data_IF_742921207981
#
_entry.id   IF_742921207981
#
_cell.length_a   1.000
_cell.length_b   1.000
_cell.length_c   1.000
_cell.angle_alpha   90.00
_cell.angle_beta   90.00
_cell.angle_gamma   90.00
#
_symmetry.space_group_name_H-M   'P 1'
#
loop_
_entity.id
_entity.type
_entity.pdbx_description
1 polymer ?
#
# COMPACT_ATOMS: atom_id res chain seq x y z
N UNK A 1 -10.78 7.54 24.92
CA UNK A 1 -11.22 6.43 24.68
C UNK A 1 -12.13 6.06 24.33
N UNK A 2 -13.51 6.42 25.57
CA UNK A 2 -14.86 5.82 25.33
C UNK A 2 -15.24 5.65 23.49
N UNK A 3 -15.11 6.52 22.91
CA UNK A 3 -15.96 6.75 21.30
C UNK A 3 -14.59 5.69 20.93
N UNK A 4 -13.74 5.25 20.72
CA UNK A 4 -13.28 4.15 20.69
C UNK A 4 -13.23 2.83 20.96
N UNK A 5 -13.36 2.85 22.03
CA UNK A 5 -14.43 1.82 22.96
C UNK A 5 -15.73 0.96 22.23
N UNK A 6 -16.59 2.36 22.07
CA UNK A 6 -18.27 2.43 21.36
C UNK A 6 -17.85 1.71 20.20
N UNK A 7 -16.87 2.01 19.59
CA UNK A 7 -16.56 1.86 17.78
C UNK A 7 -16.08 0.29 17.77
N UNK A 8 -15.48 -0.36 18.69
CA UNK A 8 -15.11 -1.65 18.84
C UNK A 8 -13.55 -1.48 18.41
N UNK A 9 -12.57 -0.72 18.73
CA UNK A 9 -11.26 -0.87 18.47
C UNK A 9 -10.62 -0.95 19.93
N UNK A 10 -11.55 -0.66 20.77
CA UNK A 10 -11.21 -1.49 22.19
C UNK A 10 -12.11 -1.94 22.97
N UNK A 11 -11.55 -2.31 24.13
CA UNK A 11 -12.31 -3.03 25.12
C UNK A 11 -12.16 -2.51 26.65
N UNK A 12 -12.87 -2.10 27.57
CA UNK A 12 -12.73 -1.97 28.71
C UNK A 12 -12.33 -3.15 29.70
N UNK A 13 -11.63 -3.46 30.34
CA UNK A 13 -11.48 -4.61 31.46
C UNK A 13 -10.58 -3.72 32.47
N UNK A 14 -10.98 -4.75 33.82
CA UNK A 14 -10.13 -4.32 34.79
C UNK A 14 -8.66 -4.84 35.04
N UNK A 15 -8.03 -4.03 35.68
CA UNK A 15 -6.79 -4.16 35.57
C UNK A 15 -5.98 -4.88 36.85
N UNK A 16 -7.18 -5.50 37.22
CA UNK A 16 -7.12 -6.36 38.87
C UNK A 16 -8.46 -6.53 39.51
N UNK A 17 -8.90 -8.17 39.75
CA UNK A 17 -9.69 -8.35 40.33
C UNK A 17 -10.33 -7.24 41.72
N UNK A 18 -9.07 -6.85 42.02
CA UNK A 18 -9.50 -6.01 43.08
C UNK A 18 -9.12 -4.55 43.17
N UNK A 19 -8.58 -4.21 41.31
CA UNK A 19 -8.97 -2.76 41.53
C UNK A 19 -10.49 -2.10 41.06
N UNK A 20 -10.41 -0.95 41.09
CA UNK A 20 -11.73 0.13 40.75
C UNK A 20 -11.42 0.66 39.60
N UNK A 21 -10.61 0.40 39.04
CA UNK A 21 -9.49 1.24 37.82
C UNK A 21 -9.82 0.20 36.50
N UNK A 22 -10.42 0.47 35.87
CA UNK A 22 -10.71 -0.20 34.37
C UNK A 22 -9.13 0.20 33.29
N UNK A 23 -9.21 -0.66 32.91
CA UNK A 23 -7.87 -0.56 31.91
C UNK A 23 -8.39 -0.94 30.04
N UNK A 24 -7.61 -0.44 29.31
CA UNK A 24 -8.06 -0.90 27.82
C UNK A 24 -7.46 -2.01 27.39
N UNK A 25 -7.97 -2.67 26.24
CA UNK A 25 -7.54 -3.82 26.09
C UNK A 25 -7.57 -3.51 24.32
N UNK A 26 -6.74 -4.25 23.97
CA UNK A 26 -6.98 -4.37 22.39
C UNK A 26 -7.85 -5.43 21.93
N UNK A 27 -8.96 -5.07 20.77
CA UNK A 27 -9.31 -6.09 19.80
C UNK A 27 -8.84 -6.34 18.41
N UNK A 28 -9.43 -7.11 18.29
CA UNK A 28 -9.01 -7.25 16.34
C UNK A 28 -8.45 -6.65 15.43
N UNK A 29 -9.98 -5.30 15.60
CA UNK A 29 -9.12 -3.89 14.46
C UNK A 29 -8.14 -3.38 15.03
N UNK A 30 -8.09 -2.95 16.38
CA UNK A 30 -6.47 -2.53 17.12
C UNK A 30 -5.28 -3.14 17.16
N UNK A 31 -5.59 -4.75 16.64
CA UNK A 31 -4.59 -5.36 16.49
C UNK A 31 -3.52 -5.05 15.16
N UNK A 32 -4.72 -4.74 14.56
CA UNK A 32 -3.95 -4.45 12.58
C UNK A 32 -3.35 -3.25 12.34
N UNK A 33 -3.49 -2.19 13.73
CA UNK A 33 -2.51 -0.97 13.75
C UNK A 33 -1.53 -0.82 14.49
N UNK A 34 -1.06 -2.14 15.19
CA UNK A 34 0.43 -2.58 15.86
C UNK A 34 1.02 -3.07 14.62
N UNK A 35 2.32 -1.86 14.86
CA UNK A 35 3.71 -2.03 14.14
C UNK A 35 4.50 -3.56 14.01
N UNK A 36 4.02 -4.08 15.29
CA UNK A 36 4.73 -5.70 15.37
C UNK A 36 3.58 -6.78 14.57
N UNK A 37 2.55 -6.68 14.51
CA UNK A 37 1.63 -7.45 13.68
C UNK A 37 1.69 -7.53 12.35
N UNK A 38 1.65 -8.72 11.24
CA UNK A 38 1.17 -8.43 9.96
C UNK A 38 0.66 -9.13 9.62
N UNK A 39 -0.32 -8.01 8.53
CA UNK A 39 0.37 -7.32 7.99
C UNK A 39 -0.72 -5.62 9.31
N UNK A 40 0.56 -5.11 9.33
CA UNK A 40 0.28 -3.59 9.82
C UNK A 40 -0.65 -2.43 9.13
N UNK A 41 -1.53 -2.07 9.31
CA UNK A 41 -2.72 -1.18 8.50
C UNK A 41 -2.19 0.11 8.91
N UNK A 42 -1.51 0.69 10.27
CA UNK A 42 -1.38 1.68 10.60
C UNK A 42 -0.94 3.20 9.29
N UNK A 43 -0.32 2.33 8.21
CA UNK A 43 0.19 3.18 7.70
C UNK A 43 -1.14 3.77 6.48
N UNK A 44 -2.06 2.35 5.98
CA UNK A 44 -3.21 2.70 5.26
C UNK A 44 -4.04 4.04 5.70
N UNK A 45 -4.25 3.69 7.95
CA UNK A 45 -4.84 4.84 8.03
C UNK A 45 -3.87 6.49 8.04
N UNK A 46 -2.90 6.66 8.25
CA UNK A 46 -2.30 7.72 8.01
C UNK A 46 -2.52 8.37 6.75
N UNK A 47 -2.18 7.43 5.54
CA UNK A 47 -2.64 8.79 3.89
C UNK A 47 -4.04 8.40 4.14
N UNK A 48 -4.69 7.70 4.58
CA UNK A 48 -6.19 8.51 4.82
C UNK A 48 -6.95 9.42 5.31
N UNK A 49 -5.84 9.77 6.34
CA UNK A 49 -6.28 10.70 7.31
C UNK A 49 -4.93 11.55 6.67
N UNK A 50 -4.08 12.02 5.76
CA UNK A 50 -3.82 12.68 5.15
C UNK A 50 -4.08 14.04 4.21
N UNK A 51 -4.18 15.40 4.96
CA UNK A 51 -5.01 16.11 3.94
C UNK A 51 -4.55 16.40 2.54
N UNK A 52 -3.93 15.80 2.07
CA UNK A 52 -3.97 15.47 0.26
C UNK A 52 -5.66 14.68 0.25
N UNK A 53 -5.13 13.48 0.68
CA UNK A 53 -6.28 12.52 0.22
C UNK A 53 -7.56 13.32 0.88
N UNK A 54 -7.49 13.94 2.14
CA UNK A 54 -8.15 13.71 2.94
C UNK A 54 -9.46 15.03 2.24
N UNK A 55 -8.62 16.19 1.76
CA UNK A 55 -8.92 17.53 1.18
C UNK A 55 -9.75 17.35 -0.79
N UNK A 56 -9.16 16.10 -1.32
CA UNK A 56 -9.18 15.46 -2.33
C UNK A 56 -11.14 15.18 -2.57
N UNK A 57 -11.56 14.77 -1.82
CA UNK A 57 -13.05 14.12 -1.25
C UNK A 57 -13.88 15.24 -0.54
N UNK A 58 -13.25 16.69 -0.06
CA UNK A 58 -13.84 17.84 0.44
C UNK A 58 -14.30 18.56 -0.80
N UNK A 59 -13.40 18.31 -2.05
CA UNK A 59 -13.49 18.77 -3.52
C UNK A 59 -14.08 18.34 -4.23
N UNK A 60 -14.93 17.11 -3.69
CA UNK A 60 -16.02 16.41 -4.92
C UNK A 60 -17.16 17.09 -5.53
N UNK A 61 -18.08 17.97 -4.69
CA UNK A 61 -18.71 18.47 -5.29
C UNK A 61 -18.12 19.58 -6.09
N UNK A 62 -16.83 20.33 -6.15
CA UNK A 62 -16.39 21.11 -7.19
C UNK A 62 -16.42 20.17 -8.39
N UNK A 63 -15.48 19.05 -7.93
CA UNK A 63 -15.31 18.41 -9.12
C UNK A 63 -16.36 17.71 -10.24
N UNK A 64 -17.60 17.26 -9.55
CA UNK A 64 -18.83 17.53 -9.89
C UNK A 64 -19.48 18.07 -10.91
N UNK A 65 -19.28 19.24 -10.72
CA UNK A 65 -19.24 20.67 -11.29
C UNK A 65 -18.39 21.32 -12.13
N UNK A 66 -16.85 20.82 -12.53
CA UNK A 66 -16.20 20.75 -12.92
C UNK A 66 -16.75 20.42 -14.71
N UNK A 67 -16.18 21.66 -15.79
CA UNK A 67 -16.42 21.31 -17.04
C UNK A 67 -15.34 20.06 -17.57
N UNK A 68 -14.44 20.53 -17.00
CA UNK A 68 -13.21 19.39 -17.41
C UNK A 68 -13.73 18.22 -17.47
N UNK A 69 -14.21 17.54 -18.08
CA UNK A 69 -14.69 15.69 -17.64
C UNK A 69 -13.74 15.02 -18.21
N UNK A 70 -12.20 15.81 -18.39
CA UNK A 70 -11.29 14.83 -18.10
C UNK A 70 -10.39 14.54 -16.86
N UNK A 71 -10.45 15.73 -15.38
CA UNK A 71 -10.00 16.14 -14.53
C UNK A 71 -10.41 14.94 -13.89
N UNK A 72 -9.51 14.43 -12.85
CA UNK A 72 -9.98 13.73 -11.70
C UNK A 72 -10.28 14.30 -10.61
N UNK A 73 -10.92 14.15 -9.78
CA UNK A 73 -11.40 14.53 -7.95
C UNK A 73 -10.03 14.96 -7.66
N UNK A 74 -8.80 14.18 -7.36
CA UNK A 74 -7.33 14.30 -7.09
C UNK A 74 -6.95 15.89 -7.55
N UNK A 75 -7.08 15.83 -9.39
CA UNK A 75 -6.84 16.93 -9.80
C UNK A 75 -7.54 18.39 -9.70
N UNK A 76 -8.50 18.05 -9.65
CA UNK A 76 -9.31 19.47 -9.63
C UNK A 76 -9.02 19.91 -8.01
N UNK A 77 -8.35 19.34 -7.20
CA UNK A 77 -8.04 19.21 -5.59
C UNK A 77 -6.81 19.94 -5.54
N UNK A 78 -5.84 19.69 -6.52
CA UNK A 78 -4.46 19.98 -6.55
C UNK A 78 -3.52 20.21 -7.79
N UNK A 79 -4.54 20.07 -8.28
CA UNK A 79 -3.71 21.06 -10.17
C UNK A 79 -2.90 20.08 -10.58
N UNK A 80 -3.20 18.95 -10.30
CA UNK A 80 -2.20 17.66 -10.59
C UNK A 80 -2.59 16.97 -10.98
N UNK A 81 -2.21 15.69 -11.87
CA UNK A 81 -2.39 14.59 -11.50
C UNK A 81 -1.78 13.94 -10.28
N UNK A 82 -2.31 12.93 -10.13
CA UNK A 82 -2.05 12.33 -8.60
C UNK A 82 -0.39 11.86 -8.40
N UNK A 83 0.04 11.22 -9.74
CA UNK A 83 1.44 10.15 -9.90
C UNK A 83 2.38 11.48 -9.84
N UNK A 84 1.93 12.71 -10.52
CA UNK A 84 3.03 14.29 -10.85
C UNK A 84 2.49 14.64 -9.73
N UNK A 85 1.94 14.91 -9.21
CA UNK A 85 2.05 15.21 -7.61
C UNK A 85 2.43 14.81 -6.73
N UNK A 86 2.87 13.48 -6.49
CA UNK A 86 3.54 12.82 -5.80
C UNK A 86 5.51 13.03 -6.16
N UNK A 87 5.65 12.74 -7.35
CA UNK A 87 6.72 12.86 -8.18
C UNK A 87 7.26 14.28 -7.30
N UNK A 88 6.53 15.92 -7.19
CA UNK A 88 6.76 17.07 -6.46
C UNK A 88 6.63 17.19 -4.98
N UNK A 89 6.00 15.81 -4.38
CA UNK A 89 5.85 16.01 -3.18
C UNK A 89 6.42 14.84 -2.31
N UNK A 90 7.55 14.86 -1.65
CA UNK A 90 8.26 13.80 -1.19
C UNK A 90 7.90 13.47 -0.07
N UNK A 91 6.96 14.79 0.36
CA UNK A 91 6.33 14.09 2.03
C UNK A 91 5.60 13.17 1.89
N UNK A 92 4.32 13.34 0.68
CA UNK A 92 3.19 12.74 0.58
C UNK A 92 3.13 11.57 0.23
N UNK A 93 4.27 11.62 -1.01
CA UNK A 93 4.58 10.08 -1.76
C UNK A 93 5.35 9.47 -0.97
N UNK A 94 6.24 9.18 -0.28
CA UNK A 94 6.84 8.28 1.03
C UNK A 94 5.22 7.85 1.93
N UNK A 95 4.60 8.89 2.41
CA UNK A 95 3.40 8.29 3.15
C UNK A 95 2.26 7.10 2.56
N UNK A 96 2.29 7.60 1.06
CA UNK A 96 1.41 6.63 0.38
C UNK A 96 2.15 5.43 0.16
N UNK A 97 4.07 5.14 -0.11
CA UNK A 97 4.68 4.37 -0.38
C UNK A 97 4.37 3.50 0.88
N UNK A 98 4.38 3.80 2.04
CA UNK A 98 4.31 3.36 3.49
C UNK A 98 3.19 2.77 3.46
N UNK A 99 1.73 3.17 2.77
CA UNK A 99 0.89 2.83 2.93
C UNK A 99 0.47 0.95 1.81
N UNK A 100 1.17 1.69 0.48
CA UNK A 100 0.75 0.66 -0.61
C UNK A 100 2.25 -0.62 -0.37
N UNK A 101 3.00 -0.26 0.56
CA UNK A 101 4.01 -1.60 1.26
C UNK A 101 3.81 -2.15 2.13
N UNK A 102 3.03 -1.29 3.17
CA UNK A 102 1.60 -1.97 4.46
C UNK A 102 0.89 -2.99 3.44
N UNK A 103 0.16 -2.59 2.84
CA UNK A 103 -0.76 -3.34 2.32
C UNK A 103 -0.46 -4.53 1.24
N UNK A 104 0.48 -4.20 0.85
CA UNK A 104 1.45 -5.13 0.22
C UNK A 104 1.82 -6.43 0.73
N UNK A 105 1.82 -6.66 2.34
CA UNK A 105 2.15 -7.50 3.29
C UNK A 105 1.19 -8.47 3.18
N UNK A 106 -0.14 -8.46 2.29
CA UNK A 106 -1.24 -9.42 2.43
C UNK A 106 -0.71 -10.22 1.36
N UNK A 107 0.34 -9.89 0.54
CA UNK A 107 0.68 -11.14 -0.27
C UNK A 107 1.44 -12.88 -0.23
N UNK A 108 1.84 -12.35 1.38
CA UNK A 108 1.61 -13.82 2.04
C UNK A 108 0.98 -14.32 2.13
N UNK A 109 -0.74 -13.91 2.25
CA UNK A 109 -1.87 -15.27 2.49
C UNK A 109 -1.58 -15.50 0.80
N UNK A 110 -1.67 -14.83 -0.33
CA UNK A 110 -2.08 -15.21 -1.77
C UNK A 110 -1.25 -16.33 -1.77
N UNK A 111 -0.10 -16.10 -2.06
CA UNK A 111 1.31 -16.82 -1.94
C UNK A 111 1.24 -18.50 -1.32
N UNK A 112 0.83 -18.14 0.09
CA UNK A 112 0.66 -19.70 0.71
C UNK A 112 -0.96 -20.17 0.31
N UNK A 113 -1.68 -19.76 0.09
CA UNK A 113 -3.20 -20.32 -0.05
C UNK A 113 -3.14 -20.54 -1.90
N UNK A 114 -2.79 -19.58 -2.46
CA UNK A 114 -2.90 -19.93 -4.04
C UNK A 114 -1.55 -20.16 -4.76
N UNK A 115 -0.55 -20.61 -4.12
CA UNK A 115 0.73 -21.65 -4.73
C UNK A 115 0.67 -21.91 -6.27
N UNK A 116 -0.17 -22.64 -6.70
CA UNK A 116 -0.39 -22.75 -8.08
C UNK A 116 -0.49 -21.78 -9.28
N UNK A 117 -1.02 -20.90 -8.72
CA UNK A 117 -0.45 -19.30 -9.67
C UNK A 117 0.63 -19.17 -10.20
N UNK A 118 1.63 -19.71 -9.49
CA UNK A 118 3.14 -19.11 -9.68
C UNK A 118 4.26 -20.48 -10.40
N UNK A 119 3.24 -21.66 -10.00
CA UNK A 119 3.94 -23.06 -10.51
C UNK A 119 3.71 -22.94 -11.98
N UNK A 120 5.24 -23.39 -12.57
CA UNK A 120 6.03 -23.58 -14.17
C UNK A 120 5.97 -22.26 -14.68
N UNK A 121 6.47 -21.21 -14.38
CA UNK A 121 6.38 -19.93 -14.82
C UNK A 121 7.98 -19.94 -14.31
N UNK A 122 9.29 -19.21 -14.86
CA UNK A 122 10.09 -18.53 -14.98
C UNK A 122 10.35 -17.34 -14.78
N UNK A 123 10.05 -16.07 -15.26
CA UNK A 123 9.90 -15.07 -15.18
C UNK A 123 8.29 -14.17 -14.38
N UNK A 124 8.27 -13.40 -13.84
CA UNK A 124 6.99 -12.35 -13.73
C UNK A 124 7.53 -10.96 -14.00
N UNK A 125 6.32 -10.03 -14.11
CA UNK A 125 6.50 -8.78 -13.66
C UNK A 125 5.57 -8.45 -13.10
N UNK A 126 5.87 -7.57 -11.71
CA UNK A 126 5.03 -6.64 -11.09
C UNK A 126 5.17 -4.87 -11.45
N UNK A 127 4.20 -4.98 -12.05
CA UNK A 127 3.46 -3.81 -12.88
C UNK A 127 2.92 -2.38 -12.12
N UNK A 128 3.69 -1.58 -11.44
CA UNK A 128 3.21 -0.64 -10.30
C UNK A 128 3.48 -1.37 -9.07
N UNK A 129 4.66 -2.06 -8.80
CA UNK A 129 5.02 -3.09 -7.72
C UNK A 129 5.73 -1.97 -6.79
N UNK A 130 5.78 -0.63 -7.01
CA UNK A 130 6.22 0.39 -6.00
C UNK A 130 8.03 -0.56 -5.73
N UNK A 131 8.01 -0.61 -4.46
CA UNK A 131 9.24 -1.04 -3.54
C UNK A 131 9.36 -1.89 -3.67
N UNK A 132 8.62 -3.33 -4.21
CA UNK A 132 9.09 -4.77 -4.79
C UNK A 132 8.26 -5.45 -3.62
N UNK A 133 7.82 -5.25 -2.65
CA UNK A 133 7.47 -6.08 -1.61
C UNK A 133 6.58 -7.41 -2.19
N UNK A 134 5.70 -6.93 -2.98
CA UNK A 134 5.28 -8.22 -3.47
C UNK A 134 5.90 -9.06 -4.28
N UNK A 135 6.66 -8.40 -4.90
CA UNK A 135 8.17 -9.34 -5.94
C UNK A 135 8.81 -9.98 -4.85
N UNK A 136 9.71 -9.50 -3.95
CA UNK A 136 9.96 -10.11 -2.79
C UNK A 136 9.30 -11.74 -2.38
N UNK A 137 8.22 -11.08 -1.59
CA UNK A 137 7.53 -12.16 -1.10
C UNK A 137 7.37 -13.30 -1.93
N UNK A 138 6.44 -12.93 -3.12
CA UNK A 138 7.29 -13.80 -4.08
C UNK A 138 8.45 -15.11 -4.23
N UNK A 139 9.28 -14.52 -4.47
CA UNK A 139 10.81 -14.86 -4.77
C UNK A 139 11.11 -15.77 -3.16
N UNK A 140 10.91 -14.72 -1.80
CA UNK A 140 10.49 -15.89 -0.45
C UNK A 140 10.07 -17.25 -0.92
N UNK A 141 9.35 -17.45 -1.39
CA UNK A 141 8.33 -19.05 -2.01
C UNK A 141 8.91 -19.19 -3.19
N UNK A 142 9.48 -18.73 -4.12
CA UNK A 142 9.87 -19.28 -5.03
C UNK A 142 10.79 -18.65 -5.79
N UNK A 143 11.90 -19.08 -5.07
CA UNK A 143 13.78 -18.60 -5.30
C UNK A 143 14.24 -18.46 -6.69
N UNK A 144 13.58 -19.30 -7.40
CA UNK A 144 13.65 -20.00 -8.95
C UNK A 144 13.20 -18.83 -9.44
N UNK A 145 12.10 -18.17 -9.28
CA UNK A 145 11.21 -17.40 -10.38
C UNK A 145 12.36 -15.95 -10.62
N UNK A 146 12.60 -15.79 -11.86
CA UNK A 146 12.72 -14.15 -11.73
C UNK A 146 11.98 -12.90 -12.00
N UNK A 147 12.07 -11.85 -10.81
CA UNK A 147 11.04 -10.87 -10.67
C UNK A 147 11.55 -9.48 -11.43
N UNK A 148 10.70 -8.88 -11.82
CA UNK A 148 10.86 -7.69 -12.48
C UNK A 148 9.91 -6.82 -11.79
N UNK A 149 10.25 -5.31 -10.64
CA UNK A 149 9.03 -4.63 -10.94
C UNK A 149 9.63 -3.54 -12.05
N UNK A 150 8.48 -3.41 -12.18
CA UNK A 150 8.30 -1.83 -13.07
C UNK A 150 6.96 -0.87 -12.37
N UNK A 151 7.81 0.19 -12.17
CA UNK A 151 7.04 1.36 -11.65
C UNK A 151 7.36 2.76 -12.06
N UNK A 152 7.53 3.73 -11.80
CA UNK A 152 8.02 4.91 -12.12
C UNK A 152 9.03 5.43 -11.21
N UNK A 153 9.97 5.46 -12.53
CA UNK A 153 12.00 6.35 -12.14
C UNK A 153 11.74 6.50 -10.74
N UNK A 154 10.93 7.36 -10.06
CA UNK A 154 11.20 7.83 -8.83
C UNK A 154 10.80 7.44 -8.00
N UNK A 155 10.20 6.16 -8.07
CA UNK A 155 9.79 5.39 -7.23
C UNK A 155 10.92 4.34 -6.98
N UNK A 156 11.51 3.64 -7.79
CA UNK A 156 12.43 2.37 -7.88
C UNK A 156 13.75 3.07 -8.15
N UNK A 157 14.29 4.25 -8.32
CA UNK A 157 15.38 4.61 -8.64
C UNK A 157 16.52 4.62 -7.51
N UNK A 158 16.36 4.30 -6.35
CA UNK A 158 17.26 3.61 -5.17
C UNK A 158 17.18 2.00 -4.84
N UNK A 159 16.65 1.32 -5.86
CA UNK A 159 16.23 -0.24 -5.35
C UNK A 159 17.03 -1.17 -5.14
N UNK A 160 17.64 -1.37 -4.22
CA UNK A 160 18.88 -2.86 -3.78
C UNK A 160 18.47 -3.62 -5.48
N UNK A 161 19.33 -4.11 -6.31
CA UNK A 161 19.17 -4.80 -7.50
C UNK A 161 19.48 -6.36 -6.66
N UNK A 162 19.29 -7.38 -6.83
CA UNK A 162 19.77 -8.83 -6.54
C UNK A 162 19.41 -9.92 -8.28
N UNK A 163 20.44 -10.65 -7.84
CA UNK A 163 20.03 -12.01 -9.18
C UNK A 163 18.36 -12.15 -9.30
N UNK A 164 17.94 -11.98 -8.56
CA UNK A 164 16.10 -12.47 -8.64
C UNK A 164 15.39 -11.53 -9.10
N UNK A 165 15.65 -10.23 -8.63
CA UNK A 165 14.71 -9.45 -8.80
C UNK A 165 15.43 -8.03 -9.44
N UNK A 166 15.07 -7.55 -10.26
CA UNK A 166 15.84 -6.20 -10.77
C UNK A 166 14.27 -5.39 -10.70
N UNK A 167 14.53 -3.82 -10.85
CA UNK A 167 13.90 -2.73 -10.63
C UNK A 167 14.15 -2.37 -12.11
N UNK A 168 12.48 -1.72 -13.21
CA UNK A 168 12.57 -0.87 -14.08
C UNK A 168 12.26 0.21 -13.83
N UNK A 169 12.81 1.50 -13.94
CA UNK A 169 11.86 2.75 -14.01
C UNK A 169 11.31 2.72 -15.22
N UNK A 170 10.01 2.94 -15.53
CA UNK A 170 9.57 3.50 -16.63
C UNK A 170 7.79 4.07 -16.97
N UNK A 171 7.35 3.86 -18.10
CA UNK A 171 5.87 4.29 -17.68
C UNK A 171 5.56 2.53 -18.27
N UNK A 172 4.44 2.24 -17.68
CA UNK A 172 3.66 1.42 -18.39
C UNK A 172 2.83 1.44 -19.33
N UNK A 173 2.20 2.30 -19.98
CA UNK A 173 1.56 2.67 -21.02
C UNK A 173 2.62 2.67 -22.25
N UNK A 174 4.10 3.03 -21.95
CA UNK A 174 4.88 2.79 -23.32
C UNK A 174 5.53 1.73 -23.13
N UNK A 175 5.84 0.54 -22.17
CA UNK A 175 6.63 -0.62 -22.08
C UNK A 175 6.39 -1.47 -20.40
N UNK A 176 6.19 -2.44 -20.93
CA UNK A 176 6.07 -3.39 -20.32
C UNK A 176 7.44 -5.08 -20.30
N UNK A 177 8.18 -4.96 -19.57
CA UNK A 177 9.34 -5.95 -19.42
C UNK A 177 8.34 -7.69 -20.02
N UNK A 178 9.50 -8.32 -21.02
CA UNK A 178 8.79 -9.25 -21.52
C UNK A 178 8.91 -10.63 -20.26
N UNK A 179 7.64 -11.17 -19.65
CA UNK A 179 8.16 -12.53 -18.56
C UNK A 179 6.72 -13.20 -18.91
N UNK A 180 6.45 -14.42 -18.40
CA UNK A 180 5.55 -15.50 -18.48
C UNK A 180 4.42 -14.86 -17.67
N UNK A 181 4.52 -14.13 -16.89
CA UNK A 181 3.24 -13.26 -16.28
C UNK A 181 3.58 -11.80 -15.72
N UNK A 182 2.38 -11.63 -15.92
CA UNK A 182 2.40 -9.70 -15.39
C UNK A 182 1.35 -9.73 -14.07
N UNK A 183 1.87 -9.54 -13.19
CA UNK A 183 0.95 -8.98 -11.46
C UNK A 183 1.11 -7.61 -12.37
N UNK A 184 -0.29 -6.55 -11.62
CA UNK A 184 -0.92 -5.64 -11.38
C UNK A 184 -1.57 -5.35 -10.15
#
# INVERSE_FOLDING_TARGET
>A
MRLLVHSGFFATSKVNENSETEGYILTTPSRLLLKSEIPNLSPCVRVTADPVLFNTWQLLGEWFHNKNEEATAFETAHGLPMWEFRAQNSRFDKVFNEAMASDSEMMRLVVKDYRKVFEGMNSLVDVGGDTGIIAETILETFPHLKCAVLDLTHVVANMPQSENLSYVGGDMFQFIPHADAILL
#
